data_IF_681746771132
#
_entry.id   IF_681746771132
#
_cell.length_a   1.000
_cell.length_b   1.000
_cell.length_c   1.000
_cell.angle_alpha   90.00
_cell.angle_beta   90.00
_cell.angle_gamma   90.00
#
_symmetry.space_group_name_H-M   'P 1'
#
loop_
_entity.id
_entity.type
_entity.pdbx_description
1 polymer ?
#
# COMPACT_ATOMS: atom_id res chain seq x y z
N UNK A 1 -5.07 -6.85 -10.11
CA UNK A 1 -5.08 -4.87 -9.76
C UNK A 1 -5.46 -4.69 -10.94
N UNK A 2 -6.08 -3.59 -11.32
CA UNK A 2 -5.88 -2.64 -12.61
C UNK A 2 -5.80 -1.34 -12.00
N UNK A 3 -4.85 -0.62 -12.58
CA UNK A 3 -4.45 0.82 -12.37
C UNK A 3 -5.30 1.55 -12.75
N UNK A 4 -6.19 2.87 -12.28
CA UNK A 4 -7.51 3.41 -12.48
C UNK A 4 -6.81 4.60 -12.71
N UNK A 5 -5.98 4.97 -12.03
CA UNK A 5 -5.27 6.72 -12.13
C UNK A 5 -3.21 6.80 -11.81
N UNK A 6 -2.62 7.29 -12.54
CA UNK A 6 -1.47 7.95 -12.10
C UNK A 6 -1.02 8.92 -11.84
N UNK A 7 -0.61 9.57 -11.09
CA UNK A 7 -0.46 11.00 -11.02
C UNK A 7 1.27 10.72 -10.55
N UNK A 8 2.16 12.09 -10.69
CA UNK A 8 3.44 12.00 -10.28
C UNK A 8 4.03 10.96 -9.34
N UNK A 9 3.34 10.85 -8.36
CA UNK A 9 3.65 10.53 -7.04
C UNK A 9 2.69 9.27 -6.02
N UNK A 10 1.78 8.97 -7.11
CA UNK A 10 0.66 8.10 -6.65
C UNK A 10 -0.16 7.34 -7.84
N UNK A 11 0.11 5.82 -7.60
CA UNK A 11 -1.21 5.28 -8.41
C UNK A 11 -1.74 4.83 -7.62
N UNK A 12 -3.22 4.64 -8.26
CA UNK A 12 -4.40 3.72 -7.32
C UNK A 12 -4.53 3.03 -8.91
N UNK A 13 -4.55 1.58 -7.46
CA UNK A 13 -5.34 0.63 -8.30
C UNK A 13 -7.19 -0.07 -7.48
N UNK A 14 -7.60 -0.72 -8.37
CA UNK A 14 -8.81 -1.27 -8.14
C UNK A 14 -8.30 -3.24 -7.94
N UNK A 15 -8.73 -3.42 -7.12
CA UNK A 15 -8.56 -4.63 -6.84
C UNK A 15 -9.97 -5.49 -6.58
N UNK A 16 -10.01 -6.23 -7.93
CA UNK A 16 -11.33 -7.18 -7.89
C UNK A 16 -11.77 -8.27 -6.79
N UNK A 17 -10.78 -8.85 -6.31
CA UNK A 17 -10.29 -9.54 -5.33
C UNK A 17 -9.02 -9.58 -4.37
N UNK A 18 -9.85 -9.00 -3.35
CA UNK A 18 -8.74 -8.76 -1.99
C UNK A 18 -7.76 -10.05 -1.34
N UNK A 19 -6.92 -10.37 -0.40
CA UNK A 19 -6.84 -11.05 0.24
C UNK A 19 -7.74 -11.48 0.58
N UNK A 20 -8.27 -12.93 1.43
CA UNK A 20 -9.58 -13.20 1.94
C UNK A 20 -8.98 -13.51 3.51
N UNK A 21 -7.01 -13.68 3.67
CA UNK A 21 -6.72 -14.25 5.03
C UNK A 21 -5.74 -13.49 5.45
N UNK A 22 -5.79 -13.20 7.04
CA UNK A 22 -4.96 -11.86 7.49
C UNK A 22 -3.53 -12.22 6.98
N UNK A 23 -2.60 -13.68 6.86
CA UNK A 23 -1.62 -14.47 6.51
C UNK A 23 -1.08 -13.44 5.38
N UNK A 24 -1.81 -13.91 3.76
CA UNK A 24 -2.09 -13.27 2.80
C UNK A 24 -1.88 -11.72 3.14
N UNK A 25 -2.51 -11.37 3.92
CA UNK A 25 -2.54 -9.84 3.51
C UNK A 25 -1.30 -9.49 4.38
N UNK A 26 -0.78 -9.49 5.47
CA UNK A 26 0.55 -9.51 6.04
C UNK A 26 1.70 -9.76 5.06
N UNK A 27 1.70 -10.35 4.67
CA UNK A 27 2.73 -10.89 3.28
C UNK A 27 2.76 -9.76 2.16
N UNK A 28 1.31 -9.21 1.65
CA UNK A 28 1.14 -8.26 0.62
C UNK A 28 1.86 -7.06 1.29
N UNK A 29 1.26 -6.58 2.59
CA UNK A 29 1.50 -5.55 3.59
C UNK A 29 3.50 -5.40 3.43
N UNK A 30 3.82 -6.20 3.69
CA UNK A 30 5.32 -6.09 3.75
C UNK A 30 6.12 -5.29 2.30
N UNK A 31 5.12 -6.45 1.03
CA UNK A 31 5.71 -6.20 -0.01
C UNK A 31 4.99 -4.83 -0.70
N UNK A 32 4.26 -3.87 -0.14
CA UNK A 32 3.93 -2.64 -0.64
C UNK A 32 4.90 -1.83 0.18
N UNK A 33 4.87 -2.44 1.67
CA UNK A 33 5.84 -1.20 2.26
C UNK A 33 7.56 -1.54 1.75
N UNK A 34 7.39 -2.39 1.27
CA UNK A 34 9.21 -2.51 0.29
C UNK A 34 9.16 -1.25 -0.66
N UNK A 35 7.75 -1.15 -1.17
CA UNK A 35 8.03 -0.63 -2.33
C UNK A 35 7.66 0.85 -2.21
N UNK A 36 6.88 1.76 -1.17
CA UNK A 36 6.19 2.33 -0.34
C UNK A 36 7.24 2.54 0.35
N UNK A 37 8.17 3.12 0.37
CA UNK A 37 8.99 3.31 1.94
C UNK A 37 8.93 4.39 3.28
N UNK A 38 7.78 5.25 2.42
CA UNK A 38 7.11 6.50 2.66
C UNK A 38 5.55 5.65 3.45
N UNK A 39 5.44 4.61 3.99
CA UNK A 39 4.20 4.10 4.22
C UNK A 39 4.54 3.74 5.70
N UNK A 40 6.21 4.08 5.93
CA UNK A 40 6.56 3.97 7.42
C UNK A 40 7.55 4.83 7.58
N UNK A 41 7.89 5.95 7.17
CA UNK A 41 8.35 7.34 7.31
C UNK A 41 7.37 8.03 8.45
N UNK A 42 7.26 8.51 9.64
CA UNK A 42 6.62 9.14 10.41
C UNK A 42 6.03 8.03 11.08
N UNK A 43 6.13 6.44 11.45
CA UNK A 43 5.52 5.79 12.37
C UNK A 43 4.61 5.41 12.44
N UNK A 44 3.74 5.81 11.56
CA UNK A 44 2.05 5.66 11.95
C UNK A 44 1.56 4.56 11.46
N UNK A 45 2.05 3.77 10.46
CA UNK A 45 1.74 2.49 9.80
C UNK A 45 2.62 1.50 10.33
N UNK A 46 2.01 0.12 10.99
CA UNK A 46 2.62 -1.32 10.59
C UNK A 46 2.17 -2.23 9.74
N UNK A 47 2.81 -3.03 9.32
CA UNK A 47 2.24 -4.00 8.62
C UNK A 47 0.98 -5.07 8.57
N UNK A 48 1.02 -4.89 10.41
CA UNK A 48 -0.89 -5.32 10.33
C UNK A 48 -2.07 -4.17 10.11
N UNK A 49 -1.54 -2.73 9.91
CA UNK A 49 -2.53 -1.61 10.06
C UNK A 49 -2.66 -1.61 8.37
N UNK A 50 -1.09 -1.66 7.38
CA UNK A 50 -1.57 -1.77 6.08
C UNK A 50 -2.44 -3.26 5.62
N UNK A 51 -1.97 -4.57 6.03
CA UNK A 51 -2.68 -5.56 5.89
C UNK A 51 -4.24 -5.26 6.04
N UNK A 52 -4.64 -4.73 7.51
CA UNK A 52 -6.45 -4.84 7.21
C UNK A 52 -7.05 -3.71 6.73
N UNK A 53 -5.97 -2.74 5.93
CA UNK A 53 -6.68 -1.89 5.15
C UNK A 53 -7.03 -2.75 3.17
N UNK A 54 -5.45 -3.72 2.82
CA UNK A 54 -5.51 -4.51 2.02
C UNK A 54 -6.70 -5.44 1.95
N UNK A 55 -7.07 -5.86 3.49
CA UNK A 55 -8.22 -6.93 3.54
C UNK A 55 -9.61 -6.47 3.18
N UNK A 56 -9.93 -5.37 3.30
CA UNK A 56 -11.26 -4.64 3.78
C UNK A 56 -11.33 -3.30 2.51
N UNK A 57 -10.84 -3.26 1.94
CA UNK A 57 -10.22 -1.99 0.32
C UNK A 57 -10.22 -2.63 -0.79
N UNK A 58 -11.13 -2.67 -1.68
CA UNK A 58 -11.18 -2.84 -3.43
C UNK A 58 -10.05 -1.71 -3.67
N UNK A 59 -9.77 -0.43 -3.14
CA UNK A 59 -8.80 0.27 -3.40
C UNK A 59 -7.57 0.48 -2.48
N UNK A 60 -6.59 0.31 -3.47
CA UNK A 60 -4.88 0.40 -3.01
C UNK A 60 -4.79 1.24 -3.89
N UNK A 61 -3.66 2.30 -2.72
CA UNK A 61 -2.57 3.20 -3.22
C UNK A 61 -1.17 2.32 -3.14
N UNK A 62 -0.52 3.16 -3.89
CA UNK A 62 0.84 3.06 -3.61
C UNK A 62 1.30 4.24 -4.17
N UNK A 63 2.12 5.14 -3.22
CA UNK A 63 2.68 6.16 -3.45
C UNK A 63 4.08 6.17 -2.97
N UNK A 64 4.96 7.26 -3.31
CA UNK A 64 6.46 7.45 -2.85
C UNK A 64 6.53 8.86 -2.91
N UNK A 65 7.01 9.28 -1.27
CA UNK A 65 7.47 10.60 -1.04
C UNK A 65 8.47 11.29 -2.07
N UNK A 66 8.88 12.46 -2.89
CA UNK A 66 10.08 12.87 -2.94
C UNK A 66 10.17 13.11 -1.82
N UNK A 67 11.56 12.52 -1.38
CA UNK A 67 12.85 13.08 -0.19
C UNK A 67 13.22 14.68 -0.61
N UNK A 68 12.78 15.48 -0.30
CA UNK A 68 13.74 16.61 -0.30
C UNK A 68 14.96 16.32 -0.32
N UNK A 69 15.92 17.25 -1.03
CA UNK A 69 17.20 16.85 -0.78
C UNK A 69 17.60 17.96 0.50
N UNK A 70 17.92 17.48 1.00
CA UNK A 70 19.20 17.90 2.24
C UNK A 70 20.01 19.13 1.74
#
# INVERSE_FOLDING_TARGET
>A
AEVVSITQDTIECHVARPPRDRDAAIRLAKEQMAYCESITEGGTLCAATVAAGLLTSHTWYFWWSEKEPA
#
